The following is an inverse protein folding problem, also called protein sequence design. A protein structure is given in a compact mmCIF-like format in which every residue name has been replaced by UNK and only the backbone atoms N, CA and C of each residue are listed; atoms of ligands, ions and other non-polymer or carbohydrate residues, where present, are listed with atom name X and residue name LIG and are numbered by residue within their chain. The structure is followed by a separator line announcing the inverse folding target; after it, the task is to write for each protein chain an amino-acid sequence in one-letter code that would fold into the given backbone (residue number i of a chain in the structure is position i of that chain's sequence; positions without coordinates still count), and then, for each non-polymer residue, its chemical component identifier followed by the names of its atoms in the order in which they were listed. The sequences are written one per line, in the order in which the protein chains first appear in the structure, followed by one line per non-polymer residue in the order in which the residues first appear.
data_IF_766665136064
#
_entry.id   IF_766665136064
#
_cell.length_a   1.000
_cell.length_b   1.000
_cell.length_c   1.000
_cell.angle_alpha   90.00
_cell.angle_beta   90.00
_cell.angle_gamma   90.00
#
_symmetry.space_group_name_H-M   'P 1'
#
loop_
_entity.id
_entity.type
_entity.pdbx_description
1 polymer ?
#
# COMPACT_ATOMS: atom_id res chain seq x y z
N UNK A 1 -24.04 -13.14 -23.37
CA UNK A 1 -24.09 -11.78 -22.18
C UNK A 1 -24.00 -10.56 -23.07
N UNK A 2 -25.02 -9.70 -23.85
CA UNK A 2 -24.51 -8.57 -24.61
C UNK A 2 -23.35 -7.37 -23.96
N UNK A 3 -22.44 -6.93 -24.83
CA UNK A 3 -21.53 -6.11 -24.71
C UNK A 3 -22.00 -4.73 -23.99
N UNK A 4 -21.97 -4.62 -22.85
CA UNK A 4 -22.74 -3.21 -21.69
C UNK A 4 -21.77 -2.09 -22.12
N UNK A 5 -22.54 -1.07 -22.93
CA UNK A 5 -21.91 -0.46 -23.49
C UNK A 5 -21.59 0.72 -22.12
N UNK A 6 -20.22 1.02 -21.88
CA UNK A 6 -19.68 1.76 -21.40
C UNK A 6 -20.01 3.04 -20.64
N UNK A 7 -20.49 3.80 -20.08
CA UNK A 7 -20.15 5.27 -20.12
C UNK A 7 -18.98 6.11 -20.42
N UNK A 8 -19.00 7.41 -20.76
CA UNK A 8 -17.58 7.54 -20.71
C UNK A 8 -16.69 7.53 -20.12
N UNK A 9 -17.38 7.60 -18.29
CA UNK A 9 -17.11 8.28 -16.96
C UNK A 9 -16.15 6.99 -17.19
N UNK A 10 -17.26 5.38 -17.14
CA UNK A 10 -16.76 4.29 -16.83
C UNK A 10 -15.07 3.86 -17.88
N UNK A 11 -15.52 4.20 -19.51
CA UNK A 11 -14.25 4.13 -20.14
C UNK A 11 -13.14 4.52 -19.47
N UNK A 12 -13.17 6.13 -18.85
CA UNK A 12 -12.27 6.79 -18.46
C UNK A 12 -11.55 5.77 -16.87
N UNK A 13 -12.25 5.38 -15.96
CA UNK A 13 -11.84 4.87 -14.87
C UNK A 13 -11.43 3.07 -15.50
N UNK A 14 -11.49 2.79 -16.32
CA UNK A 14 -11.59 1.33 -16.90
C UNK A 14 -10.03 1.71 -17.19
N UNK A 15 -9.64 2.74 -18.03
CA UNK A 15 -8.51 3.26 -18.94
C UNK A 15 -7.54 3.40 -17.52
N UNK A 16 -8.11 3.96 -16.40
CA UNK A 16 -7.05 4.59 -15.38
C UNK A 16 -6.36 3.53 -14.34
N UNK A 17 -7.33 2.02 -14.62
CA UNK A 17 -7.47 0.87 -13.33
C UNK A 17 -6.19 0.07 -14.35
N UNK A 18 -6.03 0.27 -15.90
CA UNK A 18 -5.65 -0.64 -16.46
C UNK A 18 -4.35 -0.34 -16.30
N UNK A 19 -4.00 1.40 -16.84
CA UNK A 19 -2.54 1.79 -16.43
C UNK A 19 -1.94 1.35 -14.97
N UNK A 20 -2.68 1.61 -13.98
CA UNK A 20 -2.15 0.91 -12.84
C UNK A 20 -1.69 -0.47 -12.58
N UNK A 21 -2.50 -0.79 -13.21
CA UNK A 21 -2.42 -2.45 -13.28
C UNK A 21 -0.95 -3.01 -13.49
N UNK A 22 -0.95 -2.59 -15.12
CA UNK A 22 0.28 -3.15 -15.77
C UNK A 22 1.40 -1.74 -15.39
N UNK A 23 1.38 -1.02 -14.77
CA UNK A 23 2.81 -0.24 -14.38
C UNK A 23 3.08 -1.41 -12.82
N UNK A 24 1.79 -1.18 -12.04
CA UNK A 24 2.30 -1.89 -10.71
C UNK A 24 2.75 -3.47 -10.92
N UNK A 25 1.90 -3.97 -11.78
CA UNK A 25 2.70 -5.69 -12.36
C UNK A 25 4.05 -5.48 -13.35
N UNK A 26 4.53 -4.93 -14.41
CA UNK A 26 5.16 -4.82 -14.54
C UNK A 26 6.60 -4.34 -13.62
N UNK A 27 6.32 -3.11 -12.92
CA UNK A 27 7.44 -3.14 -11.67
C UNK A 27 7.38 -4.61 -10.87
N UNK A 28 6.42 -5.24 -10.70
CA UNK A 28 6.28 -6.83 -9.68
C UNK A 28 7.29 -7.51 -10.42
N UNK A 29 6.65 -7.99 -11.84
CA UNK A 29 7.33 -8.64 -12.80
C UNK A 29 8.97 -8.46 -12.51
N UNK A 30 9.58 -7.21 -13.12
CA UNK A 30 10.92 -7.00 -12.78
C UNK A 30 11.11 -7.02 -11.16
N UNK A 31 11.08 -7.25 -10.37
CA UNK A 31 11.27 -7.37 -8.91
C UNK A 31 11.21 -9.14 -8.86
N UNK A 32 9.96 -9.48 -9.39
CA UNK A 32 10.62 -11.16 -8.95
C UNK A 32 11.58 -11.50 -10.03
N UNK A 33 12.18 -11.30 -11.02
CA UNK A 33 12.68 -10.89 -12.06
C UNK A 33 14.51 -11.21 -11.32
N UNK A 34 14.49 -9.91 -10.88
CA UNK A 34 16.05 -9.56 -10.22
C UNK A 34 16.05 -9.77 -9.04
N UNK A 35 14.69 -9.59 -8.24
CA UNK A 35 15.07 -9.13 -6.64
C UNK A 35 15.96 -10.42 -6.21
N UNK A 36 16.60 -11.43 -6.62
CA UNK A 36 17.97 -12.23 -5.70
C UNK A 36 18.63 -10.72 -5.67
N UNK A 37 19.83 -10.87 -7.14
CA UNK A 37 20.49 -9.72 -6.75
C UNK A 37 20.10 -8.27 -6.99
N UNK A 38 19.16 -7.71 -6.65
CA UNK A 38 18.86 -6.47 -6.02
C UNK A 38 19.26 -6.31 -4.34
N UNK A 39 18.58 -7.75 -4.08
CA UNK A 39 18.70 -7.63 -2.15
C UNK A 39 19.63 -8.08 -1.87
N UNK A 40 20.50 -8.47 -3.03
CA UNK A 40 22.41 -8.89 -2.49
C UNK A 40 22.89 -7.58 -2.31
N UNK A 41 22.49 -6.64 -4.02
CA UNK A 41 22.87 -5.16 -3.35
C UNK A 41 22.53 -4.10 -2.16
N UNK A 42 21.39 -4.25 -2.42
CA UNK A 42 20.93 -3.66 -1.17
C UNK A 42 21.33 -4.05 0.11
N UNK A 43 21.25 -4.83 0.79
CA UNK A 43 21.97 -5.80 1.69
C UNK A 43 23.77 -5.55 2.00
N UNK A 44 24.24 -5.23 1.34
CA UNK A 44 25.50 -5.05 0.74
C UNK A 44 26.15 -3.84 1.63
N UNK A 45 26.64 -3.73 2.61
CA UNK A 45 27.03 -2.13 3.17
C UNK A 45 28.31 -1.94 2.49
N UNK A 46 28.66 -2.47 1.90
CA UNK A 46 29.89 -1.67 0.89
C UNK A 46 29.05 -0.58 -0.25
N UNK A 47 27.94 -0.57 -0.60
CA UNK A 47 27.85 0.14 -1.50
C UNK A 47 27.13 1.33 -0.56
N UNK A 48 26.92 2.35 -1.05
CA UNK A 48 26.01 3.72 -1.14
C UNK A 48 24.96 3.81 -0.43
N UNK A 49 24.95 4.21 0.75
CA UNK A 49 23.55 4.07 1.38
C UNK A 49 22.54 4.86 0.28
N UNK A 50 22.67 6.11 -0.33
CA UNK A 50 22.02 6.20 -1.34
C UNK A 50 21.70 5.63 -2.48
N UNK A 51 22.51 5.14 -3.04
CA UNK A 51 22.00 3.98 -4.21
C UNK A 51 21.20 3.01 -3.59
N UNK A 52 21.73 1.80 -2.43
CA UNK A 52 20.61 1.00 -1.93
C UNK A 52 19.20 1.18 -1.78
N UNK A 53 19.20 2.57 -1.10
CA UNK A 53 17.92 3.03 -0.76
C UNK A 53 16.98 3.57 -1.95
N UNK A 54 17.86 4.06 -2.91
CA UNK A 54 17.07 4.41 -4.41
C UNK A 54 16.61 3.43 -5.26
N UNK A 55 17.56 2.74 -5.07
CA UNK A 55 17.16 0.88 -5.59
C UNK A 55 15.74 0.47 -5.20
N UNK A 56 15.94 0.48 -3.90
CA UNK A 56 14.78 -0.27 -3.13
C UNK A 56 13.35 0.46 -2.67
N UNK A 57 13.61 2.05 -2.83
CA UNK A 57 12.39 3.21 -2.57
C UNK A 57 11.57 3.09 -3.90
N UNK A 58 13.04 2.81 -5.23
CA UNK A 58 12.43 3.08 -6.31
C UNK A 58 11.28 1.59 -6.83
N UNK A 59 12.18 0.21 -6.64
CA UNK A 59 10.87 -0.04 -7.01
C UNK A 59 9.87 -0.20 -6.18
N UNK A 60 9.70 -0.04 -4.92
CA UNK A 60 8.56 0.16 -3.94
C UNK A 60 7.40 0.93 -4.59
N UNK A 61 8.08 2.05 -5.00
CA UNK A 61 7.17 3.20 -5.60
C UNK A 61 7.37 2.86 -6.43
N UNK A 62 7.52 1.81 -7.44
CA UNK A 62 7.32 1.83 -8.63
C UNK A 62 6.15 0.66 -8.58
N UNK A 63 6.09 -0.21 -7.83
CA UNK A 63 4.95 -1.31 -7.14
C UNK A 63 3.32 -0.10 -7.03
N UNK A 64 4.13 0.70 -5.59
CA UNK A 64 2.84 0.88 -4.91
C UNK A 64 2.37 2.38 -5.11
N UNK A 65 3.00 3.32 -5.84
CA UNK A 65 2.93 4.72 -6.27
C UNK A 65 2.91 5.13 -7.31
N UNK A 66 3.64 4.59 -8.33
CA UNK A 66 3.78 5.21 -9.48
C UNK A 66 2.48 4.80 -10.59
N UNK A 67 2.38 4.10 -10.83
CA UNK A 67 0.26 3.93 -11.32
C UNK A 67 -0.37 4.98 -11.03
N UNK A 68 -0.63 5.21 -10.00
CA UNK A 68 -1.31 6.07 -9.46
C UNK A 68 -1.34 7.59 -9.94
N UNK A 69 -0.01 7.88 -9.27
CA UNK A 69 0.83 9.27 -9.49
C UNK A 69 0.59 9.65 -11.37
N UNK A 70 0.81 8.53 -11.72
CA UNK A 70 0.70 8.79 -13.44
C UNK A 70 -0.61 9.28 -13.49
N UNK A 71 -1.57 7.84 -13.22
CA UNK A 71 -2.99 8.48 -13.95
C UNK A 71 -3.04 9.86 -13.04
N UNK A 72 -3.50 10.40 -11.71
CA UNK A 72 -3.39 11.39 -11.51
C UNK A 72 -2.68 12.78 -12.34
N UNK A 73 -1.86 12.52 -12.57
CA UNK A 73 -0.97 13.86 -13.81
C UNK A 73 -2.22 13.66 -14.45
N UNK A 74 -1.96 12.60 -15.42
CA UNK A 74 -2.62 12.44 -16.52
C UNK A 74 -4.48 12.72 -16.80
N UNK A 75 -5.06 12.83 -15.94
CA UNK A 75 -6.34 12.63 -15.28
C UNK A 75 -6.78 14.45 -14.63
N UNK A 76 -4.84 14.96 -13.79
CA UNK A 76 -4.95 16.41 -13.58
C UNK A 76 -5.99 16.20 -12.26
N UNK A 77 -6.18 14.83 -11.65
CA UNK A 77 -6.85 14.62 -10.17
C UNK A 77 -5.75 15.24 -9.22
N UNK A 78 -6.18 15.86 -8.21
CA UNK A 78 -5.34 15.87 -7.00
C UNK A 78 -5.62 14.62 -6.00
N UNK A 79 -4.53 14.56 -5.06
CA UNK A 79 -4.77 13.61 -4.24
C UNK A 79 -5.55 13.64 -3.12
N UNK A 80 -6.35 14.84 -2.61
CA UNK A 80 -6.91 15.43 -1.93
C UNK A 80 -8.63 15.02 -2.34
N UNK A 81 -8.27 14.68 -3.35
CA UNK A 81 -9.78 14.27 -3.87
C UNK A 81 -9.98 12.51 -3.83
N UNK A 82 -9.35 12.20 -3.55
CA UNK A 82 -9.13 10.70 -2.39
C UNK A 82 -9.29 10.68 -0.95
N UNK A 83 -9.70 11.77 -0.47
CA UNK A 83 -9.66 11.92 0.83
C UNK A 83 -8.56 12.22 1.62
N UNK A 84 -7.90 12.81 1.26
CA UNK A 84 -7.19 13.49 1.93
C UNK A 84 -6.72 14.69 2.52
N UNK A 85 -8.31 14.96 3.25
CA UNK A 85 -8.72 15.71 3.97
C UNK A 85 -8.95 15.84 5.37
N UNK A 86 -8.66 17.31 5.94
CA UNK A 86 -8.79 17.42 7.32
C UNK A 86 -9.87 16.70 8.55
N UNK A 87 -11.61 16.64 7.44
CA UNK A 87 -12.53 16.24 8.36
C UNK A 87 -12.57 14.82 8.60
N UNK A 88 -13.05 14.47 9.78
CA UNK A 88 -13.22 12.68 9.99
C UNK A 88 -11.87 12.62 10.49
N UNK A 89 -10.40 12.79 10.43
CA UNK A 89 -8.85 12.50 9.82
C UNK A 89 -9.14 11.69 11.31
N UNK A 90 -9.65 12.04 12.74
CA UNK A 90 -9.07 11.12 13.53
C UNK A 90 -10.09 9.96 14.07
N UNK A 91 -11.26 9.81 13.56
CA UNK A 91 -12.38 8.33 13.52
C UNK A 91 -11.53 7.97 12.09
N UNK A 92 -10.90 8.11 10.90
CA UNK A 92 -10.83 7.25 9.61
C UNK A 92 -9.36 6.69 10.62
N UNK A 93 -8.16 7.66 11.59
CA UNK A 93 -7.09 6.41 11.81
C UNK A 93 -7.72 5.59 13.31
N UNK A 94 -8.51 6.04 13.93
CA UNK A 94 -8.91 4.93 15.07
C UNK A 94 -9.41 3.76 14.32
N UNK A 95 -10.49 3.99 13.38
CA UNK A 95 -11.33 3.15 12.91
C UNK A 95 -10.36 2.18 11.90
N UNK A 96 -9.21 2.84 11.53
CA UNK A 96 -8.40 1.96 10.79
C UNK A 96 -7.26 1.03 11.23
N UNK A 97 -6.83 1.33 12.87
CA UNK A 97 -6.53 1.17 13.81
C UNK A 97 -7.01 -0.05 14.25
N UNK A 98 -8.29 -0.36 14.13
CA UNK A 98 -9.52 -1.30 14.98
C UNK A 98 -9.31 -2.18 14.13
N UNK A 99 -8.92 -2.22 12.67
CA UNK A 99 -9.30 -2.89 11.41
C UNK A 99 -8.06 -3.97 11.25
N UNK A 100 -6.60 -3.40 12.04
CA UNK A 100 -5.67 -4.06 12.04
C UNK A 100 -5.65 -4.68 13.63
N UNK A 101 -6.25 -4.91 14.71
CA UNK A 101 -6.06 -5.46 15.72
C UNK A 101 -5.79 -7.25 15.49
N UNK A 102 -6.90 -7.45 14.57
CA UNK A 102 -7.09 -9.15 14.67
C UNK A 102 -5.20 -9.30 13.60
N UNK A 103 -4.68 -8.92 13.23
CA UNK A 103 -3.23 -8.80 12.26
C UNK A 103 -2.11 -8.77 13.41
N UNK A 104 -2.65 -7.76 14.56
CA UNK A 104 -1.52 -7.32 15.41
C UNK A 104 -1.55 -8.57 16.43
N UNK A 105 -3.02 -9.30 16.70
CA UNK A 105 -2.86 -10.10 17.96
C UNK A 105 -2.68 -11.48 16.96
N UNK A 106 -2.58 -11.74 15.40
CA UNK A 106 -1.60 -13.10 14.53
C UNK A 106 -0.22 -12.67 15.05
N UNK A 107 0.34 -11.60 14.78
CA UNK A 107 1.60 -11.25 14.71
C UNK A 107 2.83 -11.84 16.26
N UNK A 108 1.61 -11.37 17.53
CA UNK A 108 2.12 -11.81 18.78
C UNK A 108 1.58 -13.12 18.86
N UNK A 109 0.45 -14.15 18.54
CA UNK A 109 0.78 -15.43 19.05
C UNK A 109 0.62 -16.22 18.21
N UNK A 110 1.27 -15.56 16.89
CA UNK A 110 2.28 -16.87 16.29
C UNK A 110 3.64 -16.91 16.74
N UNK A 111 4.21 -15.51 17.36
CA UNK A 111 5.10 -15.46 18.03
C UNK A 111 6.16 -14.66 16.48
N UNK A 112 5.88 -14.22 15.55
CA UNK A 112 6.61 -13.29 14.77
C UNK A 112 6.91 -12.42 15.34
N UNK A 113 6.48 -11.50 16.27
CA UNK A 113 6.88 -10.49 16.59
C UNK A 113 7.93 -10.24 17.43
N UNK A 114 9.27 -8.97 16.69
CA UNK A 114 10.75 -9.46 16.82
C UNK A 114 10.46 -8.06 17.73
N UNK A 115 10.19 -6.64 16.85
CA UNK A 115 10.87 -5.36 17.78
C UNK A 115 8.77 -4.99 17.18
N UNK A 116 9.13 -3.43 18.02
CA UNK A 116 8.10 -2.31 17.35
C UNK A 116 9.10 -0.92 16.70
N UNK A 117 9.06 -1.02 15.52
CA UNK A 117 9.71 -0.32 14.21
C UNK A 117 9.33 0.58 13.30
N UNK A 118 8.26 1.28 13.82
CA UNK A 118 7.76 2.50 12.73
C UNK A 118 8.33 3.30 11.37
N UNK A 119 8.11 2.90 10.35
CA UNK A 119 8.95 3.34 9.16
C UNK A 119 9.90 2.79 8.79
N UNK A 120 10.12 1.68 9.24
CA UNK A 120 11.10 0.65 8.91
C UNK A 120 10.93 -0.53 7.71
N UNK A 121 12.40 -0.44 6.77
CA UNK A 121 12.18 -1.22 5.72
C UNK A 121 13.62 -1.72 6.59
N UNK A 122 13.77 -2.33 5.65
CA UNK A 122 15.20 -3.35 5.67
C UNK A 122 16.57 -2.99 6.09
N UNK A 123 16.56 -1.52 5.31
CA UNK A 123 17.95 -0.60 5.52
C UNK A 123 17.66 0.58 6.73
N UNK A 124 17.08 0.82 7.42
CA UNK A 124 16.64 1.71 8.30
C UNK A 124 17.45 2.24 9.11
N UNK A 125 18.21 0.95 9.49
CA UNK A 125 19.51 1.15 10.51
C UNK A 125 20.73 2.20 9.92
N UNK A 126 21.41 1.42 8.78
CA UNK A 126 21.87 2.00 7.43
C UNK A 126 22.04 3.58 7.19
N UNK A 127 20.47 3.75 6.85
CA UNK A 127 19.64 5.50 6.21
C UNK A 127 20.29 5.89 8.46
N UNK A 128 20.09 5.62 9.21
CA UNK A 128 19.25 6.35 10.37
C UNK A 128 21.35 6.51 11.16
N UNK A 129 22.20 5.74 10.73
CA UNK A 129 23.52 5.93 11.06
C UNK A 129 24.42 6.19 9.85
N UNK A 130 23.58 6.79 8.62
CA UNK A 130 24.21 7.89 7.35
C UNK A 130 24.97 9.12 7.79
N UNK A 131 24.78 9.82 9.44
CA UNK A 131 24.80 10.59 9.19
C UNK A 131 23.65 11.78 8.72
N UNK A 132 24.26 13.35 9.05
CA UNK A 132 23.64 14.60 8.35
C UNK A 132 23.78 14.48 6.90
N UNK A 133 23.26 14.94 6.10
CA UNK A 133 21.79 14.99 5.89
C UNK A 133 21.28 13.73 5.30
N UNK A 134 22.33 12.78 4.93
CA UNK A 134 21.64 11.64 4.46
C UNK A 134 20.50 11.37 5.24
N UNK A 135 20.69 10.54 6.96
CA UNK A 135 19.26 10.12 7.22
C UNK A 135 18.18 11.12 7.32
N UNK A 136 17.88 12.31 7.42
CA UNK A 136 16.34 12.95 7.68
C UNK A 136 15.96 12.75 5.71
N UNK A 137 16.99 12.68 4.63
CA UNK A 137 16.75 12.39 3.29
C UNK A 137 15.87 11.11 3.55
N UNK A 138 16.80 10.20 4.08
CA UNK A 138 16.56 8.95 3.41
C UNK A 138 15.23 8.48 4.72
N UNK A 139 15.14 8.88 5.65
CA UNK A 139 13.52 8.95 6.57
C UNK A 139 12.50 9.27 5.73
N UNK A 140 12.58 10.61 4.99
CA UNK A 140 11.35 10.81 4.45
C UNK A 140 11.28 10.27 3.08
N UNK A 141 11.95 10.11 2.28
CA UNK A 141 12.07 9.25 1.29
C UNK A 141 11.53 7.95 1.86
N UNK A 142 11.66 7.00 2.97
CA UNK A 142 10.61 6.06 3.28
C UNK A 142 9.70 6.18 4.04
N UNK A 143 9.36 7.47 4.65
CA UNK A 143 7.71 7.77 5.45
C UNK A 143 7.03 7.87 3.28
N UNK A 144 7.93 8.46 2.80
CA UNK A 144 6.77 8.89 1.88
C UNK A 144 6.35 7.66 0.75
N UNK A 145 7.30 6.65 0.76
CA UNK A 145 6.97 5.54 -0.34
C UNK A 145 6.30 4.75 0.23
N UNK A 146 6.95 4.10 1.35
CA UNK A 146 6.23 3.22 2.18
C UNK A 146 5.20 3.56 3.55
N UNK A 147 5.26 4.47 4.09
CA UNK A 147 4.55 5.26 4.60
C UNK A 147 2.89 5.88 3.94
N UNK A 148 3.71 6.50 2.99
CA UNK A 148 2.51 7.35 2.65
C UNK A 148 1.36 6.58 1.02
N UNK A 149 2.77 6.61 0.12
CA UNK A 149 2.12 5.32 -0.94
C UNK A 149 1.69 4.25 -1.36
N UNK A 150 2.34 3.58 -0.30
CA UNK A 150 1.79 1.67 -0.22
C UNK A 150 0.67 2.32 -0.05
N UNK A 151 -0.36 2.86 1.49
CA UNK A 151 -1.23 2.74 2.16
C UNK A 151 -2.43 3.90 1.25
N UNK A 152 -1.80 4.85 0.67
CA UNK A 152 -2.43 5.50 -0.23
C UNK A 152 -3.20 5.35 -1.67
N UNK A 153 -2.39 4.52 -2.60
CA UNK A 153 -2.52 3.69 -3.16
C UNK A 153 -3.86 2.84 -3.11
N UNK A 154 -4.40 2.28 -2.33
CA UNK A 154 -5.38 1.43 -2.23
C UNK A 154 -6.62 2.34 -1.58
N UNK A 155 -6.50 3.72 -1.62
CA UNK A 155 -7.22 4.26 -1.27
C UNK A 155 -7.86 5.16 -2.74
N UNK A 156 -6.84 5.30 -3.41
CA UNK A 156 -7.10 5.98 -4.92
C UNK A 156 -7.96 4.61 -6.03
N UNK A 157 -7.04 3.23 -5.77
CA UNK A 157 -7.79 2.31 -6.67
C UNK A 157 -9.02 1.79 -5.76
N UNK A 158 -9.32 1.71 -4.82
CA UNK A 158 -10.32 1.21 -4.11
C UNK A 158 -11.64 2.51 -4.74
N UNK A 159 -11.45 3.79 -4.82
CA UNK A 159 -12.20 4.93 -5.35
C UNK A 159 -12.24 4.48 -6.85
N UNK A 160 -11.80 4.39 -7.17
CA UNK A 160 -11.64 4.26 -8.86
C UNK A 160 -12.38 2.86 -9.12
N UNK A 161 -12.08 1.58 -8.38
CA UNK A 161 -12.50 0.63 -8.70
C UNK A 161 -14.85 0.68 -8.04
N UNK A 162 -14.45 1.01 -7.31
CA UNK A 162 -15.90 1.59 -7.04
C UNK A 162 -16.60 2.11 -7.69
N UNK A 163 -16.15 3.16 -7.88
CA UNK A 163 -16.79 4.43 -9.45
C UNK A 163 -17.30 3.55 -10.54
N UNK A 164 -16.35 2.73 -10.86
CA UNK A 164 -16.22 1.54 -12.06
C UNK A 164 -17.51 0.50 -12.04
N UNK A 165 -17.17 -0.12 -10.53
CA UNK A 165 -18.28 -1.00 -10.09
C UNK A 165 -18.96 -0.88 -9.16
N UNK A 166 -20.25 -0.16 -9.32
CA UNK A 166 -20.95 0.25 -7.82
C UNK A 166 -22.11 -0.40 -7.82
N UNK A 167 -21.34 -1.03 -6.01
CA UNK A 167 -22.49 -1.55 -5.59
C UNK A 167 -23.58 -0.72 -4.81
N UNK A 168 -24.78 -1.52 -4.74
CA UNK A 168 -26.05 -1.16 -3.94
C UNK A 168 -25.16 -1.37 -2.23
N UNK A 169 -24.73 -2.73 -2.38
CA UNK A 169 -24.52 -3.56 -0.96
C UNK A 169 -23.73 -2.58 -0.13
N UNK A 170 -23.93 -1.75 0.81
CA UNK A 170 -22.14 -1.13 1.85
C UNK A 170 -20.80 -2.03 1.97
N UNK A 171 -21.39 -3.70 2.47
CA UNK A 171 -20.77 -4.45 2.73
C UNK A 171 -19.91 -5.35 1.41
N UNK A 172 -20.70 -4.87 0.32
CA UNK A 172 -19.85 -5.65 -0.77
C UNK A 172 -19.20 -4.04 -1.72
N UNK A 173 -17.60 -3.44 -0.76
CA UNK A 173 -16.90 -2.91 -1.83
C UNK A 173 -16.33 -3.51 -2.67
N UNK A 174 -16.28 -3.42 -4.19
CA UNK A 174 -15.73 -4.03 -4.66
C UNK A 174 -14.09 -3.19 -5.01
N UNK A 175 -14.02 -2.52 -4.97
CA UNK A 175 -12.38 -1.86 -4.78
C UNK A 175 -11.79 -2.29 -3.18
N UNK A 176 -12.48 -2.04 -2.05
CA UNK A 176 -11.94 -2.82 -1.18
C UNK A 176 -11.37 -3.90 -1.10
N UNK A 177 -12.86 -5.24 -1.59
CA UNK A 177 -11.80 -6.31 -1.76
C UNK A 177 -11.38 -6.50 -2.84
N UNK A 178 -11.25 -5.88 -3.96
CA UNK A 178 -9.87 -6.06 -5.02
C UNK A 178 -8.84 -5.73 -4.84
N UNK A 179 -8.63 -4.76 -3.68
CA UNK A 179 -7.54 -4.19 -3.29
C UNK A 179 -6.69 -5.56 -1.96
N UNK A 180 -7.84 -5.88 -0.87
CA UNK A 180 -7.35 -6.79 -0.36
C UNK A 180 -7.01 -8.21 -0.81
N UNK A 181 -7.65 -8.83 -1.81
CA UNK A 181 -6.99 -10.06 -2.70
C UNK A 181 -5.85 -9.94 -3.25
N UNK A 182 -5.74 -8.32 -4.02
CA UNK A 182 -4.24 -8.44 -4.71
C UNK A 182 -2.94 -7.57 -3.76
N UNK A 183 -3.35 -6.90 -2.37
CA UNK A 183 -2.35 -7.09 -1.63
C UNK A 183 -2.13 -8.47 -0.92
N UNK A 184 -2.86 -9.44 -0.87
CA UNK A 184 -2.30 -11.23 -0.33
C UNK A 184 -1.36 -11.47 -1.66
N UNK A 185 -1.79 -11.58 -3.06
CA UNK A 185 -1.16 -11.88 -4.25
C UNK A 185 0.65 -11.14 -3.84
N UNK A 186 0.65 -10.37 -3.26
CA UNK A 186 1.95 -9.61 -3.20
C UNK A 186 2.91 -10.12 -2.18
N UNK A 187 2.10 -10.94 -1.36
CA UNK A 187 3.00 -11.15 -0.14
C UNK A 187 3.09 -12.59 -0.19
N UNK A 188 4.50 -13.19 0.52
CA UNK A 188 4.47 -14.30 1.09
C UNK A 188 3.17 -15.34 1.31
N UNK A 189 3.15 -16.55 0.44
CA UNK A 189 1.91 -17.19 0.47
C UNK A 189 2.19 -18.72 1.28
N UNK A 190 1.47 -18.86 2.47
CA UNK A 190 1.82 -20.03 3.33
C UNK A 190 0.48 -21.07 3.56
N UNK A 191 0.08 -22.12 3.19
CA UNK A 191 -0.92 -22.90 3.47
C UNK A 191 -1.13 -23.60 5.46
N UNK A 192 0.36 -23.63 5.61
CA UNK A 192 0.49 -23.82 6.99
C UNK A 192 -1.14 -23.10 7.90
N UNK A 193 -1.37 -23.24 9.04
CA UNK A 193 -2.42 -23.14 10.12
C UNK A 193 -1.84 -21.62 10.09
N UNK A 194 -0.92 -21.03 10.61
CA UNK A 194 -0.33 -19.62 10.51
C UNK A 194 -0.33 -18.66 9.41
N UNK A 195 -0.04 -19.54 8.46
CA UNK A 195 -0.24 -18.45 7.36
C UNK A 195 -1.73 -18.45 6.31
N UNK A 196 -2.47 -19.75 7.42
CA UNK A 196 -3.82 -19.07 6.49
C UNK A 196 -4.42 -17.92 7.55
N UNK A 197 -3.95 -18.10 9.11
CA UNK A 197 -4.39 -17.02 9.87
C UNK A 197 -4.14 -15.67 9.46
N UNK A 198 -2.87 -15.50 8.79
CA UNK A 198 -1.82 -13.92 8.03
C UNK A 198 -2.91 -14.08 6.84
N UNK A 199 -3.25 -14.94 6.07
CA UNK A 199 -4.08 -13.89 5.41
C UNK A 199 -5.57 -13.65 4.94
N UNK A 200 -6.15 -14.18 6.46
CA UNK A 200 -7.59 -13.66 6.76
C UNK A 200 -7.24 -12.56 7.55
N UNK A 201 -6.12 -12.43 8.28
CA UNK A 201 -6.26 -11.29 9.20
C UNK A 201 -5.86 -9.90 8.13
N UNK A 202 -5.04 -10.19 7.51
CA UNK A 202 -4.66 -9.38 6.34
C UNK A 202 -6.11 -8.74 5.81
N UNK A 203 -6.68 -9.79 4.93
CA UNK A 203 -8.11 -9.02 4.24
C UNK A 203 -8.53 -8.48 5.33
N UNK A 204 -9.04 -8.68 6.49
CA UNK A 204 -9.46 -7.88 7.13
C UNK A 204 -9.19 -6.52 7.75
N UNK A 205 -8.40 -6.60 7.84
CA UNK A 205 -7.37 -5.36 8.00
C UNK A 205 -7.43 -3.95 6.78
N UNK A 206 -6.81 -4.69 5.33
CA UNK A 206 -7.11 -3.66 4.10
C UNK A 206 -8.24 -3.24 3.48
N UNK A 207 -9.25 -4.91 4.05
CA UNK A 207 -10.65 -4.19 3.46
C UNK A 207 -11.69 -3.37 4.62
N UNK A 208 -11.11 -3.59 5.81
CA UNK A 208 -11.74 -3.07 7.10
C UNK A 208 -11.22 -1.60 7.36
N UNK A 209 -9.89 -1.34 6.53
CA UNK A 209 -9.26 -0.03 6.69
C UNK A 209 -10.42 0.61 5.08
N UNK A 210 -10.34 0.07 4.24
CA UNK A 210 -10.94 1.00 2.96
C UNK A 210 -12.17 1.06 2.79
N UNK A 211 -13.36 0.36 4.13
CA UNK A 211 -14.61 0.39 4.46
C UNK A 211 -14.30 1.73 5.38
N UNK A 212 -13.97 1.88 6.61
CA UNK A 212 -13.78 3.17 7.18
C UNK A 212 -13.15 4.38 6.49
N UNK A 213 -12.09 3.86 5.19
CA UNK A 213 -12.06 5.18 4.11
C UNK A 213 -13.46 5.68 3.57
N UNK A 214 -14.10 5.09 3.05
CA UNK A 214 -15.00 5.27 2.05
C UNK A 214 -16.42 5.89 3.08
N UNK A 215 -16.48 5.86 4.51
CA UNK A 215 -17.35 5.68 5.56
C UNK A 215 -17.10 6.87 6.20
N UNK A 216 -15.57 7.39 6.02
CA UNK A 216 -15.15 8.68 6.51
C UNK A 216 -15.15 10.24 5.53
N UNK A 217 -15.09 9.13 4.38
CA UNK A 217 -14.75 10.08 3.28
C UNK A 217 -12.79 10.56 3.48
N UNK A 218 -11.99 9.69 4.04
CA UNK A 218 -10.67 10.05 4.44
C UNK A 218 -9.75 8.90 4.63
N UNK A 219 -8.32 9.22 3.70
CA UNK A 219 -8.03 8.44 3.74
C UNK A 219 -6.29 8.63 4.44
N UNK A 220 -6.28 9.20 5.65
CA UNK A 220 -5.30 9.35 6.40
C UNK A 220 -5.52 8.21 7.27
N UNK A 221 -6.17 7.24 7.47
CA UNK A 221 -6.62 6.38 7.99
C UNK A 221 -5.75 5.10 7.32
N UNK A 222 -5.72 4.96 6.24
CA UNK A 222 -4.81 4.33 4.95
C UNK A 222 -3.35 4.64 5.29
N UNK A 223 -2.95 5.98 5.27
CA UNK A 223 -1.31 6.39 5.34
C UNK A 223 -0.88 6.23 6.76
N UNK A 224 -1.75 6.28 7.72
CA UNK A 224 -1.35 6.14 9.11
C UNK A 224 -0.99 4.60 9.75
N UNK A 225 -1.67 3.77 9.35
CA UNK A 225 -1.67 2.26 9.47
C UNK A 225 -0.32 1.89 8.86
N UNK A 226 -0.09 2.29 7.29
CA UNK A 226 0.77 1.81 6.94
C UNK A 226 2.13 2.47 7.41
N UNK A 227 2.46 3.55 8.03
CA UNK A 227 3.80 4.18 8.41
C UNK A 227 3.50 3.52 10.04
N UNK A 228 2.68 3.47 10.71
CA UNK A 228 2.99 2.60 11.93
C UNK A 228 2.80 1.32 12.33
N UNK A 229 2.08 0.37 11.60
CA UNK A 229 1.43 -0.63 11.75
C UNK A 229 2.28 -1.81 10.60
N UNK A 230 1.82 -1.39 9.66
CA UNK A 230 2.08 -2.19 8.57
C UNK A 230 3.23 -2.74 8.24
N UNK A 231 4.09 -2.00 8.21
CA UNK A 231 6.03 -1.72 8.01
C UNK A 231 6.53 -2.09 9.39
N UNK A 232 6.09 -2.37 10.55
CA UNK A 232 5.97 -2.04 11.80
C UNK A 232 6.95 -3.06 12.71
N UNK A 233 6.72 -4.21 12.05
CA UNK A 233 6.87 -5.89 13.33
C UNK A 233 8.16 -6.28 12.60
#
# INVERSE_FOLDING_TARGET
MGKKNLTLEQKKLDTDIWIIALITMGMFLFYMMFGNQMMDYIKDSSNSIILRLALNGGVQFGIAGLGITLVCIYRKERFSQFGLVKRNTIKAIFYSIICFVPYIMYIFISGQYTDYKPFSIIITNDVLNSGVPINILGMILIIIVWGFFEGFNYAVISDKLNNLYPSKNKWFNVGAIICAIVCILFHPFSTSFWGIVEIITMFIAIYGMLIVKDKTNNAWGCVFVFCFIWNAF
#
